data_IF_478378449503
#
_entry.id   IF_478378449503
#
_cell.length_a   1.000
_cell.length_b   1.000
_cell.length_c   1.000
_cell.angle_alpha   90.00
_cell.angle_beta   90.00
_cell.angle_gamma   90.00
#
_symmetry.space_group_name_H-M   'P 1'
#
loop_
_entity.id
_entity.type
_entity.pdbx_description
1 polymer ?
#
# COMPACT_ATOMS: atom_id res chain seq x y z
N UNK A 1 -10.59 -1.20 7.20
CA UNK A 1 -10.60 -0.97 5.91
C UNK A 1 -10.62 -2.01 4.86
N UNK A 2 -10.78 -1.58 3.30
CA UNK A 2 -11.71 -1.88 2.20
C UNK A 2 -11.42 -3.40 1.54
N UNK A 3 -12.10 -4.31 1.28
CA UNK A 3 -12.43 -5.61 0.78
C UNK A 3 -10.86 -5.99 -0.22
N UNK A 4 -9.12 -5.79 0.83
CA UNK A 4 -7.98 -5.53 0.28
C UNK A 4 -8.20 -7.23 -0.56
N UNK A 5 -8.59 -8.37 -0.63
CA UNK A 5 -8.54 -9.68 -0.97
C UNK A 5 -8.86 -9.52 -2.33
N UNK A 6 -9.90 -8.77 -3.14
CA UNK A 6 -10.22 -8.75 -4.32
C UNK A 6 -9.77 -7.58 -4.60
N UNK A 7 -8.99 -6.39 -4.64
CA UNK A 7 -8.41 -5.48 -5.19
C UNK A 7 -7.10 -5.80 -5.74
N UNK A 8 -7.23 -5.32 -7.31
CA UNK A 8 -6.15 -5.20 -8.21
C UNK A 8 -5.23 -4.40 -7.19
N UNK A 9 -3.92 -4.33 -7.66
CA UNK A 9 -2.70 -3.48 -7.37
C UNK A 9 -3.37 -2.06 -7.66
N UNK A 10 -3.88 -1.51 -9.09
CA UNK A 10 -3.86 -0.27 -9.14
C UNK A 10 -5.46 -0.25 -8.30
N UNK A 11 -6.62 -0.30 -7.92
CA UNK A 11 -7.43 -0.20 -7.29
C UNK A 11 -7.26 -0.19 -5.46
N UNK A 12 -6.03 -1.04 -5.16
CA UNK A 12 -5.57 -0.99 -3.69
C UNK A 12 -5.06 0.68 -3.60
N UNK A 13 -3.76 0.56 -5.07
CA UNK A 13 -3.33 2.44 -5.03
C UNK A 13 -4.60 3.40 -4.83
N UNK A 14 -5.36 3.29 -5.66
CA UNK A 14 -6.62 4.42 -5.73
C UNK A 14 -7.26 4.72 -4.11
N UNK A 15 -7.79 3.21 -3.46
CA UNK A 15 -8.33 3.25 -2.46
C UNK A 15 -7.24 3.68 -1.75
N UNK A 16 -6.56 3.35 -1.40
CA UNK A 16 -5.25 4.19 -0.04
C UNK A 16 -5.40 5.32 -0.42
N UNK A 17 -5.24 5.79 -1.82
CA UNK A 17 -5.40 7.39 -1.95
C UNK A 17 -6.31 8.12 -1.87
N UNK A 18 -7.47 7.84 -1.76
CA UNK A 18 -8.71 8.34 -1.62
C UNK A 18 -9.16 8.09 0.18
N UNK A 19 -8.41 7.02 0.64
CA UNK A 19 -8.75 6.76 1.97
C UNK A 19 -7.64 8.15 2.61
N UNK A 20 -6.21 8.16 2.13
CA UNK A 20 -5.28 9.09 3.07
C UNK A 20 -5.05 10.29 2.45
N UNK A 21 -5.65 10.79 1.47
CA UNK A 21 -5.37 11.72 0.53
C UNK A 21 -3.82 12.23 -0.05
N UNK A 22 -2.75 11.11 0.01
CA UNK A 22 -1.52 11.17 0.29
C UNK A 22 -0.66 11.03 -1.10
N UNK A 23 0.08 11.33 -1.56
CA UNK A 23 0.92 10.64 -2.94
C UNK A 23 0.83 9.08 -2.92
N UNK A 24 0.94 7.91 -3.68
CA UNK A 24 0.07 6.45 -3.85
C UNK A 24 1.39 5.91 -2.93
N UNK A 25 2.68 5.85 -2.76
CA UNK A 25 3.62 5.18 -2.11
C UNK A 25 3.39 5.73 -0.62
N UNK A 26 3.17 6.86 0.11
CA UNK A 26 2.87 7.33 1.47
C UNK A 26 1.43 6.42 1.67
N UNK A 27 0.65 6.39 1.39
CA UNK A 27 -1.13 6.54 1.10
C UNK A 27 -0.98 4.56 1.25
N UNK A 28 -0.13 4.10 0.34
CA UNK A 28 -0.42 2.81 0.42
C UNK A 28 1.07 2.26 2.40
N UNK A 29 2.12 3.10 2.31
CA UNK A 29 2.51 2.67 3.69
C UNK A 29 1.96 2.93 5.11
N UNK A 30 0.43 3.67 5.02
CA UNK A 30 -0.43 4.02 5.87
C UNK A 30 -1.09 2.56 6.06
N UNK A 31 -1.67 2.27 4.90
CA UNK A 31 -2.66 0.74 4.98
C UNK A 31 -2.09 -0.34 5.49
N UNK A 32 -0.89 -0.24 4.93
CA UNK A 32 0.52 -1.24 5.58
C UNK A 32 0.81 -0.79 7.14
N UNK A 33 0.64 0.17 7.95
CA UNK A 33 1.27 0.51 9.28
C UNK A 33 -0.20 0.12 9.87
N UNK A 34 -1.44 0.52 9.47
CA UNK A 34 -2.81 0.32 10.02
C UNK A 34 -3.36 -1.08 9.61
N UNK A 35 -2.60 -2.09 8.89
CA UNK A 35 -3.25 -3.33 8.95
C UNK A 35 -1.86 -4.08 10.03
N UNK A 36 -1.41 -3.54 10.34
CA UNK A 36 -0.39 -4.21 11.52
C UNK A 36 -0.74 -4.12 12.61
N UNK A 37 -1.36 -5.72 13.56
CA UNK A 37 -1.69 -6.29 14.18
C UNK A 37 -0.90 -6.44 15.78
N UNK A 38 0.69 -6.23 15.42
CA UNK A 38 2.12 -6.44 16.05
C UNK A 38 2.44 -7.68 15.39
N UNK A 39 1.20 -8.52 14.63
CA UNK A 39 2.24 -9.77 13.84
C UNK A 39 1.87 -9.65 12.34
N UNK A 40 2.52 -10.87 11.94
CA UNK A 40 2.32 -10.56 10.30
C UNK A 40 1.57 -11.29 10.23
N UNK A 41 0.79 -10.78 9.09
CA UNK A 41 -0.79 -10.87 8.42
C UNK A 41 -1.16 -11.07 7.05
N UNK A 42 -2.02 -11.40 6.69
CA UNK A 42 -1.99 -11.07 4.82
C UNK A 42 -2.27 -10.59 4.56
N UNK A 43 -2.96 -9.53 5.15
CA UNK A 43 -3.27 -7.97 5.07
C UNK A 43 -2.09 -6.91 4.89
N UNK A 44 -1.57 -6.94 6.17
CA UNK A 44 -0.20 -6.22 6.23
C UNK A 44 0.54 -6.82 4.78
N UNK A 45 1.06 -7.83 4.77
CA UNK A 45 1.32 -8.21 3.47
C UNK A 45 1.35 -8.31 2.39
N UNK A 46 0.03 -8.06 2.20
CA UNK A 46 -0.26 -7.38 0.51
C UNK A 46 -0.24 -5.92 0.43
N UNK A 47 -0.56 -4.93 1.60
CA UNK A 47 -0.05 -3.35 1.46
C UNK A 47 1.20 -3.30 1.62
N UNK A 48 2.08 -3.75 2.42
CA UNK A 48 3.76 -3.62 2.49
C UNK A 48 4.24 -4.29 0.94
N UNK A 49 4.01 -5.45 0.64
CA UNK A 49 4.35 -6.01 -0.78
C UNK A 49 4.16 -4.51 -1.70
N UNK A 50 2.69 -4.52 -1.42
CA UNK A 50 2.95 -3.00 -2.98
C UNK A 50 3.15 -2.03 -2.67
N UNK A 51 3.40 -1.38 -1.38
CA UNK A 51 4.32 -0.13 -0.86
C UNK A 51 6.01 -0.48 -1.33
N UNK A 52 6.39 -2.04 -1.05
CA UNK A 52 8.17 -1.96 -1.59
C UNK A 52 8.04 -1.99 -3.46
N UNK A 53 6.73 -2.44 -4.24
CA UNK A 53 6.73 -2.32 -5.89
C UNK A 53 6.69 -0.88 -5.78
N UNK A 54 6.27 0.22 -5.42
CA UNK A 54 5.64 1.53 -5.42
C UNK A 54 7.16 1.98 -5.44
N UNK A 55 7.52 1.68 -3.69
CA UNK A 55 9.39 2.10 -3.78
C UNK A 55 10.28 2.34 -4.30
N UNK A 56 10.26 0.93 -5.43
CA UNK A 56 11.03 0.67 -6.20
C UNK A 56 10.89 1.17 -7.40
N UNK A 57 9.83 1.68 -7.94
CA UNK A 57 9.66 2.32 -9.32
C UNK A 57 10.00 4.04 -8.87
N UNK A 58 9.72 4.35 -8.26
CA UNK A 58 10.32 5.91 -7.49
C UNK A 58 11.82 6.41 -7.30
N UNK A 59 12.28 4.62 -7.04
CA UNK A 59 13.49 5.19 -6.96
C UNK A 59 14.35 4.74 -8.40
N UNK A 60 13.94 4.20 -9.27
CA UNK A 60 14.34 4.19 -10.67
C UNK A 60 14.24 5.46 -11.51
N UNK A 61 14.20 6.37 -10.65
CA UNK A 61 13.88 7.97 -11.19
C UNK A 61 14.87 8.58 -10.88
N UNK A 62 16.20 8.37 -10.42
CA UNK A 62 16.84 9.00 -9.61
C UNK A 62 18.22 9.19 -10.10
N UNK A 63 18.23 9.46 -11.19
CA UNK A 63 19.36 9.45 -12.00
C UNK A 63 20.49 10.48 -11.91
#
# INVERSE_FOLDING_TARGET
MTDWQDLTEEDAIEAAVAEHGKNPTASVAYCALEAYNGRDNEEHRFWFGLFLKLAKREHVGWA
#
